data_IF_389593543254
#
_entry.id   IF_389593543254
#
_cell.length_a   1.000
_cell.length_b   1.000
_cell.length_c   1.000
_cell.angle_alpha   90.00
_cell.angle_beta   90.00
_cell.angle_gamma   90.00
#
_symmetry.space_group_name_H-M   'P 1'
#
loop_
_entity.id
_entity.type
_entity.pdbx_description
1 polymer ?
#
# COMPACT_ATOMS: atom_id res chain seq x y z
N UNK A 1 2.72 24.89 12.66
CA UNK A 1 2.88 23.99 11.30
C UNK A 1 1.23 23.10 11.32
N UNK A 2 0.49 23.28 10.18
CA UNK A 2 -0.51 22.74 9.90
C UNK A 2 -0.14 21.63 8.64
N UNK A 3 0.56 20.22 8.97
CA UNK A 3 0.48 19.39 8.14
C UNK A 3 -0.51 19.38 7.16
N UNK A 4 -0.54 19.59 6.11
CA UNK A 4 -1.82 19.63 5.10
C UNK A 4 -1.54 18.42 4.09
N UNK A 5 -2.25 17.65 5.19
CA UNK A 5 -2.63 16.13 5.15
C UNK A 5 -3.71 15.93 4.04
N UNK A 6 -2.93 15.44 3.33
CA UNK A 6 -3.54 14.95 2.12
C UNK A 6 -4.96 14.69 2.30
N UNK A 7 -6.20 15.12 1.25
CA UNK A 7 -7.44 14.42 1.72
C UNK A 7 -8.09 13.49 1.09
N UNK A 8 -7.00 12.40 0.38
CA UNK A 8 -7.02 10.85 -0.39
C UNK A 8 -6.27 10.25 1.37
N UNK A 9 -5.64 10.42 2.39
CA UNK A 9 -5.41 10.27 3.55
C UNK A 9 -6.59 8.64 4.11
N UNK A 10 -7.82 9.87 4.41
CA UNK A 10 -8.87 8.97 5.10
C UNK A 10 -9.41 8.12 4.77
N UNK A 11 -8.99 7.92 2.94
CA UNK A 11 -9.74 6.61 1.85
C UNK A 11 -8.57 5.62 2.23
N UNK A 12 -7.20 6.04 2.31
CA UNK A 12 -6.14 4.66 2.32
C UNK A 12 -5.88 4.21 3.57
N UNK A 13 -6.68 5.13 4.77
CA UNK A 13 -6.50 4.44 5.91
C UNK A 13 -7.82 3.07 6.22
N UNK A 14 -8.79 3.45 5.45
CA UNK A 14 -9.61 2.57 5.04
C UNK A 14 -9.22 1.44 4.52
N UNK A 15 -8.55 1.84 3.32
CA UNK A 15 -7.66 0.54 3.02
C UNK A 15 -7.45 -0.07 3.87
N UNK A 16 -6.53 0.34 4.50
CA UNK A 16 -5.57 -0.27 5.66
C UNK A 16 -6.70 -1.27 6.66
N UNK A 17 -7.41 -0.37 7.48
CA UNK A 17 -8.53 -0.93 8.07
C UNK A 17 -9.01 -2.51 7.49
N UNK A 18 -8.58 -2.31 6.33
CA UNK A 18 -9.65 -3.57 5.25
C UNK A 18 -8.25 -4.36 5.51
N UNK A 19 -7.14 -4.07 5.04
CA UNK A 19 -5.74 -4.71 5.44
C UNK A 19 -5.87 -5.95 5.86
N UNK A 20 -6.12 -5.03 7.14
CA UNK A 20 -6.01 -6.03 8.64
C UNK A 20 -6.97 -6.81 8.64
N UNK A 21 -7.81 -6.85 7.93
CA UNK A 21 -8.82 -8.05 7.86
C UNK A 21 -8.57 -9.21 7.43
N UNK A 22 -7.11 -9.20 6.32
CA UNK A 22 -6.42 -10.45 5.88
C UNK A 22 -5.71 -11.26 6.80
N UNK A 23 -6.19 -12.36 6.73
CA UNK A 23 -5.19 -13.08 7.78
C UNK A 23 -3.41 -12.86 7.32
N UNK A 24 -2.93 -12.94 8.27
CA UNK A 24 -0.82 -12.57 8.14
C UNK A 24 -0.58 -14.28 7.34
N UNK A 25 0.29 -14.41 6.25
CA UNK A 25 0.93 -15.35 5.80
C UNK A 25 1.87 -14.66 5.41
N UNK A 26 3.00 -16.30 5.16
CA UNK A 26 4.59 -15.89 4.61
C UNK A 26 4.56 -14.82 3.44
N UNK A 27 3.96 -15.28 2.90
CA UNK A 27 4.41 -14.77 1.49
C UNK A 27 2.77 -13.84 0.86
N UNK A 28 2.32 -13.83 1.20
CA UNK A 28 0.77 -12.72 0.56
C UNK A 28 0.83 -11.31 1.63
N UNK A 29 1.02 -10.50 0.50
CA UNK A 29 0.62 -8.99 0.93
C UNK A 29 -0.83 -9.12 1.46
N UNK A 30 -0.65 -8.23 2.78
CA UNK A 30 -2.07 -7.83 3.08
C UNK A 30 -2.43 -6.48 2.55
N UNK A 31 -3.33 -6.53 1.42
CA UNK A 31 -3.80 -5.32 0.91
C UNK A 31 -5.20 -5.27 0.92
N UNK A 32 -5.87 -3.79 0.90
CA UNK A 32 -7.00 -3.62 1.19
C UNK A 32 -7.81 -2.20 -0.06
N UNK A 33 -9.03 -2.36 -0.58
CA UNK A 33 -9.23 -1.48 -1.46
C UNK A 33 -10.64 -0.90 -1.20
N UNK A 34 -10.79 0.08 -1.73
CA UNK A 34 -12.13 0.46 -2.02
C UNK A 34 -12.66 1.53 -3.06
N UNK A 35 -14.28 1.30 -3.84
CA UNK A 35 -14.39 1.23 -4.48
C UNK A 35 -15.16 2.69 -4.58
N UNK A 36 -14.95 3.47 -4.94
CA UNK A 36 -16.37 4.69 -5.07
C UNK A 36 -16.55 5.62 -6.01
N UNK A 37 -17.45 6.25 -5.88
CA UNK A 37 -18.14 7.09 -7.00
C UNK A 37 -18.75 8.65 -6.48
N UNK A 38 -17.38 8.94 -7.46
CA UNK A 38 -17.23 10.65 -6.61
C UNK A 38 -17.73 11.74 -7.89
N UNK A 39 -18.02 12.55 -7.30
CA UNK A 39 -18.74 13.74 -7.96
C UNK A 39 -17.70 14.53 -8.39
N UNK A 40 -17.08 15.28 -9.27
CA UNK A 40 -16.86 16.24 -10.50
C UNK A 40 -16.37 17.13 -9.78
N UNK A 41 -17.27 18.20 -9.06
CA UNK A 41 -17.34 19.40 -8.49
C UNK A 41 -17.80 19.23 -6.31
N UNK A 42 -16.46 18.21 -6.48
CA UNK A 42 -16.81 18.13 -4.88
C UNK A 42 -15.27 18.56 -3.77
N UNK A 43 -15.25 19.61 -4.03
CA UNK A 43 -13.78 19.74 -3.53
C UNK A 43 -13.73 19.12 -1.76
N UNK A 44 -14.49 18.48 -1.09
CA UNK A 44 -14.81 18.44 0.10
C UNK A 44 -14.88 16.86 0.53
N UNK A 45 -15.08 16.15 -0.58
CA UNK A 45 -15.36 14.76 -0.98
C UNK A 45 -16.44 14.13 -0.15
N UNK A 46 -17.48 15.34 -0.01
CA UNK A 46 -18.36 14.70 1.26
C UNK A 46 -19.64 14.00 0.27
N UNK A 47 -19.94 14.33 -0.63
CA UNK A 47 -20.31 13.06 -1.39
C UNK A 47 -20.37 12.19 -2.52
N UNK A 48 -18.97 11.69 -1.63
CA UNK A 48 -18.29 9.94 -1.78
C UNK A 48 -19.45 9.22 -1.67
N UNK A 49 -19.70 7.93 -2.89
CA UNK A 49 -20.55 6.90 -2.48
C UNK A 49 -19.21 6.19 -2.34
N UNK A 50 -19.00 4.70 -1.38
CA UNK A 50 -18.39 3.60 -1.09
C UNK A 50 -19.34 2.89 -2.23
N UNK A 51 -19.15 2.35 -3.21
CA UNK A 51 -19.84 0.85 -3.92
C UNK A 51 -19.29 -0.61 -3.46
N UNK A 52 -18.15 -0.66 -3.21
CA UNK A 52 -17.61 -2.00 -3.14
C UNK A 52 -16.42 -1.81 -2.32
N UNK A 53 -15.90 -2.35 -1.39
CA UNK A 53 -14.58 -2.73 -0.67
C UNK A 53 -13.89 -4.20 -0.88
N UNK A 54 -13.01 -4.44 -1.35
CA UNK A 54 -12.22 -5.63 -0.96
C UNK A 54 -11.00 -5.65 0.22
N UNK A 55 -10.15 -6.91 -0.26
CA UNK A 55 -8.80 -7.03 1.23
C UNK A 55 -8.11 -8.52 0.51
N UNK A 56 -6.94 -8.57 0.54
CA UNK A 56 -6.59 -9.94 0.25
C UNK A 56 -6.92 -11.28 0.76
N UNK A 57 -7.17 -12.27 0.11
CA UNK A 57 -7.79 -13.54 0.55
C UNK A 57 -9.36 -13.05 1.29
N UNK A 58 -10.09 -12.33 1.11
CA UNK A 58 -11.52 -12.06 0.95
C UNK A 58 -12.42 -13.30 0.41
N UNK A 59 -12.22 -13.34 -0.05
CA UNK A 59 -12.60 -14.46 -1.48
C UNK A 59 -11.33 -15.48 -1.19
N UNK A 60 -12.16 -17.04 -1.50
CA UNK A 60 -11.67 -18.29 -1.24
C UNK A 60 -10.04 -17.69 -2.84
N UNK A 61 -9.17 -18.62 -2.46
CA UNK A 61 -8.36 -18.84 -3.20
C UNK A 61 -7.08 -17.57 -3.02
N UNK A 62 -6.22 -17.43 -3.68
CA UNK A 62 -5.20 -16.51 -4.18
C UNK A 62 -5.33 -15.11 -4.42
N UNK A 63 -6.43 -14.58 -3.98
CA UNK A 63 -7.30 -13.17 -4.39
C UNK A 63 -6.38 -11.77 -4.22
N UNK A 64 -6.76 -11.11 -4.91
CA UNK A 64 -5.67 -9.57 -4.29
C UNK A 64 -7.05 -8.95 -4.23
N UNK A 65 -6.98 -7.75 -3.09
CA UNK A 65 -7.81 -6.65 -2.82
C UNK A 65 -9.04 -6.61 -3.98
N UNK A 66 -7.83 -5.91 -5.13
CA UNK A 66 -8.90 -5.38 -6.21
C UNK A 66 -9.23 -5.99 -6.91
N UNK A 67 -9.39 -7.15 -7.05
CA UNK A 67 -10.18 -8.17 -7.42
C UNK A 67 -11.34 -8.68 -6.61
N UNK A 68 -11.60 -9.04 -4.61
CA UNK A 68 -12.16 -9.17 -3.78
C UNK A 68 -12.84 -8.02 -4.41
N UNK A 69 -12.56 -6.65 -4.57
CA UNK A 69 -13.42 -5.29 -4.73
C UNK A 69 -14.32 -5.22 -5.43
N UNK A 70 -13.95 -6.00 -6.76
CA UNK A 70 -14.71 -5.82 -7.67
C UNK A 70 -15.78 -7.00 -7.64
N UNK A 71 -15.03 -8.26 -7.58
CA UNK A 71 -16.23 -9.57 -7.42
C UNK A 71 -16.80 -9.68 -6.57
N UNK A 72 -17.05 -8.66 -5.40
CA UNK A 72 -18.06 -8.53 -4.18
C UNK A 72 -19.04 -7.34 -5.08
N UNK A 73 -18.95 -6.43 -5.61
CA UNK A 73 -19.47 -5.53 -6.50
C UNK A 73 -20.44 -6.28 -7.71
N UNK A 74 -19.74 -7.54 -8.31
CA UNK A 74 -20.58 -7.96 -8.96
C UNK A 74 -21.34 -8.75 -9.15
N UNK A 75 -21.27 -9.62 -7.23
CA UNK A 75 -22.10 -10.77 -6.55
C UNK A 75 -23.17 -9.84 -5.81
N UNK A 76 -23.08 -8.35 -5.93
CA UNK A 76 -24.16 -7.98 -5.18
C UNK A 76 -25.21 -7.93 -6.54
N UNK A 77 -24.75 -7.37 -7.67
CA UNK A 77 -25.08 -7.07 -8.96
C UNK A 77 -25.87 -8.33 -9.64
N UNK A 78 -25.25 -9.39 -9.37
CA UNK A 78 -25.59 -10.75 -9.89
C UNK A 78 -25.04 -10.83 -11.42
N UNK A 79 -23.75 -10.34 -11.64
CA UNK A 79 -23.38 -10.77 -12.78
C UNK A 79 -21.75 -11.72 -12.11
N UNK A 80 -21.38 -12.23 -13.55
CA UNK A 80 -20.06 -12.64 -13.38
C UNK A 80 -18.73 -11.57 -12.70
N UNK A 81 -17.65 -11.83 -12.72
CA UNK A 81 -16.53 -11.20 -11.81
C UNK A 81 -15.64 -10.67 -13.13
N UNK A 82 -15.86 -11.14 -14.65
CA UNK A 82 -15.48 -10.91 -15.53
C UNK A 82 -16.67 -9.55 -16.39
N UNK A 83 -17.68 -9.84 -16.06
CA UNK A 83 -18.73 -9.23 -16.20
C UNK A 83 -18.93 -7.73 -15.52
N UNK A 84 -18.14 -7.40 -14.47
CA UNK A 84 -18.23 -5.85 -13.70
C UNK A 84 -18.41 -5.10 -13.95
N UNK A 85 -17.88 -4.63 -15.43
CA UNK A 85 -17.91 -3.54 -15.93
C UNK A 85 -19.21 -3.45 -16.59
N UNK A 86 -20.02 -4.01 -16.78
CA UNK A 86 -21.59 -4.11 -17.20
C UNK A 86 -22.48 -3.19 -16.33
N UNK A 87 -22.01 -3.25 -15.06
CA UNK A 87 -23.02 -3.38 -13.87
C UNK A 87 -22.30 -2.03 -13.00
N UNK A 88 -21.34 -1.51 -13.67
CA UNK A 88 -20.95 -0.02 -12.45
C UNK A 88 -21.21 0.90 -12.84
N UNK A 89 -22.04 1.97 -12.14
CA UNK A 89 -22.99 2.98 -11.97
C UNK A 89 -22.15 4.12 -13.39
N UNK A 90 -23.13 4.83 -14.12
CA UNK A 90 -22.64 5.94 -15.04
C UNK A 90 -23.63 6.95 -14.34
N UNK A 91 -22.73 7.41 -13.86
CA UNK A 91 -23.53 8.98 -13.30
C UNK A 91 -23.18 10.53 -13.82
N UNK A 92 -24.38 11.27 -14.34
CA UNK A 92 -23.37 12.30 -15.24
C UNK A 92 -22.66 13.33 -14.31
N UNK A 93 -21.45 13.63 -14.06
CA UNK A 93 -21.05 14.51 -13.12
C UNK A 93 -20.29 13.98 -12.20
N UNK A 94 -19.88 12.40 -12.45
CA UNK A 94 -19.53 11.62 -11.57
C UNK A 94 -18.71 10.37 -12.15
N UNK A 95 -17.39 10.39 -11.65
CA UNK A 95 -16.31 9.47 -11.81
C UNK A 95 -16.09 8.35 -10.69
N UNK A 96 -15.69 7.43 -11.24
CA UNK A 96 -15.60 5.95 -10.61
C UNK A 96 -14.07 6.16 -9.94
N UNK A 97 -13.99 5.61 -8.36
CA UNK A 97 -12.43 6.13 -7.99
C UNK A 97 -12.32 4.37 -7.22
N UNK A 98 -10.30 4.68 -7.32
CA UNK A 98 -10.54 3.27 -6.72
C UNK A 98 -9.20 3.55 -5.63
N UNK A 99 -9.48 3.36 -4.37
CA UNK A 99 -8.20 3.54 -3.41
C UNK A 99 -7.85 2.27 -2.75
N UNK A 100 -6.33 1.75 -3.12
CA UNK A 100 -5.55 0.55 -2.58
C UNK A 100 -4.33 0.78 -1.87
N UNK A 101 -3.82 -0.29 -0.85
CA UNK A 101 -2.70 0.19 0.14
C UNK A 101 -1.33 -0.10 -0.62
N UNK A 102 -1.49 -0.49 -1.31
CA UNK A 102 -0.50 -1.01 -2.30
C UNK A 102 -0.51 -0.87 -3.59
N UNK A 103 0.04 -0.40 -4.52
CA UNK A 103 -0.02 -0.27 -6.50
C UNK A 103 -0.50 -1.29 -6.96
N UNK A 104 -1.61 -1.69 -7.95
CA UNK A 104 -2.16 -2.72 -8.27
C UNK A 104 -0.99 -3.05 -9.01
N UNK A 105 -0.47 -4.34 -8.89
CA UNK A 105 0.09 -5.20 -9.68
C UNK A 105 0.25 -5.23 -11.41
N UNK A 106 0.93 -4.90 -12.09
CA UNK A 106 0.73 -5.31 -13.90
C UNK A 106 1.28 -6.53 -13.87
N UNK A 107 1.82 -7.24 -12.99
CA UNK A 107 2.13 -8.82 -13.09
C UNK A 107 1.88 -9.70 -11.88
N UNK A 108 1.32 -11.22 -12.29
CA UNK A 108 1.30 -12.30 -10.78
C UNK A 108 2.18 -12.79 -11.50
N UNK A 109 2.66 -13.78 -10.43
CA UNK A 109 3.46 -14.91 -10.76
C UNK A 109 3.11 -16.05 -10.23
N UNK A 110 1.68 -16.21 -10.23
CA UNK A 110 0.47 -16.96 -9.78
C UNK A 110 -0.17 -17.20 -11.35
N UNK A 111 -0.01 -16.55 -12.01
CA UNK A 111 -0.46 -16.77 -13.57
C UNK A 111 -2.06 -16.22 -13.50
N UNK A 112 -2.60 -15.59 -12.26
CA UNK A 112 -4.15 -15.23 -12.80
C UNK A 112 -3.61 -13.78 -13.07
N UNK A 113 -4.93 -12.96 -13.80
CA UNK A 113 -5.02 -11.90 -14.14
C UNK A 113 -4.39 -11.01 -12.81
N UNK A 114 -3.82 -9.88 -13.59
CA UNK A 114 -3.02 -8.99 -12.91
C UNK A 114 -3.91 -7.87 -12.12
N UNK A 115 -3.87 -6.68 -11.09
CA UNK A 115 -5.21 -6.25 -10.89
C UNK A 115 -5.36 -4.55 -11.82
N UNK A 116 -4.13 -4.46 -12.43
CA UNK A 116 -4.36 -3.78 -13.43
C UNK A 116 -5.10 -3.48 -14.68
N UNK A 117 -5.24 -5.16 -15.02
CA UNK A 117 -5.85 -5.97 -16.28
C UNK A 117 -7.40 -5.75 -15.91
N UNK A 118 -7.61 -6.16 -14.58
CA UNK A 118 -8.85 -5.73 -14.21
C UNK A 118 -9.78 -5.03 -13.93
N UNK A 119 -8.81 -3.84 -13.44
CA UNK A 119 -8.84 -2.41 -13.47
C UNK A 119 -9.58 -1.96 -15.15
N UNK A 120 -8.51 -1.72 -16.18
CA UNK A 120 -9.06 -1.57 -17.06
C UNK A 120 -10.14 -2.29 -18.11
N UNK A 121 -9.98 -3.96 -17.90
CA UNK A 121 -11.56 -4.40 -18.31
C UNK A 121 -12.59 -3.24 -18.09
N UNK A 122 -12.73 -2.79 -16.75
CA UNK A 122 -13.83 -1.77 -16.85
C UNK A 122 -14.03 -0.83 -17.59
N UNK A 123 -13.32 -0.35 -18.60
CA UNK A 123 -13.31 0.10 -19.77
C UNK A 123 -13.64 -0.37 -21.06
N UNK A 124 -13.42 -2.09 -20.97
CA UNK A 124 -14.14 -2.85 -22.32
C UNK A 124 -15.19 -2.20 -23.10
N UNK A 125 -15.44 -2.03 -24.53
CA UNK A 125 -16.35 -1.63 -25.00
C UNK A 125 -17.12 -0.10 -25.06
N UNK A 126 -15.85 0.48 -24.46
CA UNK A 126 -15.99 1.92 -24.61
C UNK A 126 -16.47 2.73 -22.94
N UNK A 127 -17.19 1.47 -22.40
CA UNK A 127 -17.22 2.08 -21.12
C UNK A 127 -16.19 3.03 -20.32
N UNK A 128 -17.42 4.10 -19.33
CA UNK A 128 -16.16 5.36 -18.68
C UNK A 128 -15.15 4.61 -17.39
N UNK A 129 -16.25 3.46 -16.79
CA UNK A 129 -15.03 2.34 -15.68
C UNK A 129 -14.38 3.32 -14.73
N UNK A 130 -13.38 2.90 -14.08
CA UNK A 130 -12.63 3.28 -13.26
C UNK A 130 -11.91 4.33 -13.85
N UNK A 131 -11.70 5.73 -13.40
CA UNK A 131 -11.09 7.12 -14.16
C UNK A 131 -10.18 6.51 -13.21
N UNK A 132 -9.58 6.75 -12.16
CA UNK A 132 -8.33 6.95 -11.27
C UNK A 132 -8.09 6.41 -10.50
N UNK A 133 -6.86 6.20 -9.67
CA UNK A 133 -5.91 5.01 -9.33
C UNK A 133 -5.78 5.65 -7.90
N UNK A 134 -5.70 5.26 -6.53
CA UNK A 134 -4.79 6.16 -5.59
C UNK A 134 -4.09 4.62 -5.12
N UNK A 135 -3.10 5.12 -4.80
CA UNK A 135 -1.97 4.20 -4.07
C UNK A 135 -1.20 4.82 -2.95
N UNK A 136 -1.24 4.11 -1.40
CA UNK A 136 -0.64 4.42 -0.43
C UNK A 136 1.05 3.88 -0.70
N UNK A 137 1.35 3.18 -1.50
CA UNK A 137 2.92 2.75 -1.65
C UNK A 137 3.03 2.03 -2.53
N UNK A 138 4.38 2.02 -3.58
CA UNK A 138 4.53 1.46 -4.59
C UNK A 138 4.92 -0.11 -4.45
N UNK A 139 4.49 -0.76 -5.60
CA UNK A 139 5.16 -2.32 -5.30
C UNK A 139 6.61 -2.13 -5.23
N UNK A 140 6.56 -3.21 -3.67
CA UNK A 140 8.18 -3.56 -3.22
C UNK A 140 9.23 -3.93 -3.98
N UNK A 141 10.18 -3.27 -4.44
CA UNK A 141 11.67 -3.27 -5.49
C UNK A 141 11.16 -2.62 -6.57
N UNK A 142 10.16 -1.78 -6.86
CA UNK A 142 10.08 -1.02 -8.19
C UNK A 142 11.08 0.83 -7.87
N UNK A 143 11.49 0.58 -6.84
CA UNK A 143 12.42 1.78 -6.98
C UNK A 143 13.52 2.30 -8.05
N UNK A 144 13.74 1.79 -8.85
CA UNK A 144 14.43 2.07 -10.16
C UNK A 144 13.87 1.81 -11.08
N UNK A 145 12.96 2.89 -11.81
CA UNK A 145 12.16 2.61 -12.91
C UNK A 145 11.06 1.47 -13.52
N UNK A 146 10.07 1.81 -14.54
CA UNK A 146 9.13 1.26 -14.47
C UNK A 146 8.32 0.71 -13.63
N UNK A 147 7.29 0.63 -13.32
CA UNK A 147 6.29 0.65 -12.12
C UNK A 147 5.35 -0.11 -13.47
N UNK A 148 5.38 -1.61 -14.02
CA UNK A 148 4.09 -2.12 -15.02
C UNK A 148 2.89 -1.73 -14.66
N UNK A 149 2.54 -1.55 -13.59
CA UNK A 149 1.34 -1.52 -13.15
C UNK A 149 0.90 0.33 -13.43
N UNK A 150 1.83 1.01 -13.19
CA UNK A 150 1.26 2.24 -13.11
C UNK A 150 1.20 2.83 -14.84
N UNK A 151 2.31 2.04 -15.50
CA UNK A 151 2.65 2.21 -17.35
C UNK A 151 1.41 1.21 -17.85
N UNK A 152 0.60 0.04 -17.27
CA UNK A 152 -0.21 -0.37 -17.98
C UNK A 152 -1.55 0.90 -17.71
N UNK A 153 -1.88 1.44 -16.22
CA UNK A 153 -3.20 1.99 -16.08
C UNK A 153 -3.12 3.60 -17.28
N UNK A 154 -1.76 3.94 -17.50
CA UNK A 154 -1.46 5.38 -18.08
C UNK A 154 -2.13 5.01 -19.24
N UNK A 155 -1.52 4.19 -20.05
CA UNK A 155 -1.60 3.59 -20.99
C UNK A 155 -3.21 3.38 -21.53
N UNK A 156 -3.97 2.48 -20.90
CA UNK A 156 -5.61 2.82 -20.25
C UNK A 156 -6.17 4.02 -20.31
N UNK A 157 -5.61 5.40 -20.19
CA UNK A 157 -6.35 6.45 -19.98
C UNK A 157 -6.69 6.73 -18.27
N UNK A 158 -6.49 5.91 -17.97
CA UNK A 158 -6.72 5.80 -16.17
C UNK A 158 -5.65 6.61 -15.28
N UNK A 159 -6.26 7.29 -14.58
CA UNK A 159 -4.81 8.54 -13.91
C UNK A 159 -4.64 7.33 -12.71
N UNK A 160 -3.77 7.69 -12.27
CA UNK A 160 -3.02 7.47 -10.67
C UNK A 160 -2.35 8.88 -9.91
N UNK A 161 -2.48 7.98 -8.77
CA UNK A 161 -1.57 8.94 -8.20
C UNK A 161 -1.12 8.18 -7.03
N UNK A 162 0.17 8.71 -6.23
CA UNK A 162 0.88 8.02 -4.93
C UNK A 162 0.15 9.24 -4.10
N UNK A 163 -0.30 8.36 -3.12
CA UNK A 163 -0.70 8.90 -1.88
C UNK A 163 0.14 8.82 -0.70
N UNK A 164 1.42 9.86 -0.67
CA UNK A 164 2.38 9.18 0.93
C UNK A 164 2.05 9.86 2.14
N UNK A 165 2.78 9.55 3.36
CA UNK A 165 2.57 9.79 4.64
C UNK A 165 2.12 8.39 5.59
N UNK A 166 1.29 7.43 5.00
CA UNK A 166 1.53 6.57 5.58
C UNK A 166 2.43 4.69 4.86
N UNK A 167 3.23 5.01 4.46
CA UNK A 167 4.32 4.47 4.16
C UNK A 167 4.98 2.92 5.12
N UNK A 168 5.02 3.68 6.09
CA UNK A 168 5.45 2.22 7.54
C UNK A 168 4.40 1.66 7.38
N UNK A 169 3.02 2.55 7.71
CA UNK A 169 2.04 1.65 8.29
C UNK A 169 1.41 0.51 7.25
N UNK A 170 1.48 1.20 5.90
CA UNK A 170 1.04 -0.17 4.81
C UNK A 170 2.12 -0.74 4.83
N UNK A 171 3.26 -0.62 4.80
CA UNK A 171 4.00 -1.53 5.02
C UNK A 171 3.97 -2.50 5.68
N UNK A 172 4.08 -2.41 7.17
CA UNK A 172 4.10 -3.21 8.20
C UNK A 172 2.65 -3.83 8.15
N UNK A 173 1.62 -3.53 8.04
CA UNK A 173 0.41 -4.49 7.44
C UNK A 173 0.90 -4.96 6.48
N UNK A 174 1.06 -4.90 5.42
CA UNK A 174 1.04 -5.90 3.94
C UNK A 174 2.27 -6.43 4.32
N UNK A 175 3.30 -6.46 5.15
CA UNK A 175 4.53 -7.55 5.49
C UNK A 175 3.84 -8.47 6.50
N UNK A 176 3.00 -8.46 7.31
CA UNK A 176 2.27 -8.89 8.51
C UNK A 176 2.36 -10.64 8.19
N UNK A 177 3.30 -11.04 8.89
CA UNK A 177 3.14 -12.67 8.65
C UNK A 177 4.22 -13.54 7.95
N UNK A 178 5.22 -12.63 7.32
CA UNK A 178 6.51 -12.74 6.49
C UNK A 178 7.74 -12.98 7.45
N UNK A 179 8.33 -13.80 7.31
CA UNK A 179 9.61 -14.10 8.27
C UNK A 179 10.75 -13.13 8.35
N UNK A 180 10.75 -12.38 7.46
CA UNK A 180 11.34 -10.97 7.70
C UNK A 180 11.44 -9.87 7.56
N UNK A 181 9.79 -9.39 8.37
CA UNK A 181 8.85 -8.73 7.54
C UNK A 181 9.82 -6.99 8.37
N UNK A 182 10.23 -7.36 9.08
CA UNK A 182 11.33 -5.97 9.72
C UNK A 182 11.75 -5.39 8.62
N UNK A 183 12.65 -6.47 7.79
CA UNK A 183 14.02 -6.60 7.26
C UNK A 183 13.07 -5.43 5.96
N UNK A 184 12.21 -6.28 5.17
CA UNK A 184 11.58 -6.16 4.04
C UNK A 184 10.78 -4.99 4.08
N UNK A 185 9.82 -4.31 5.39
CA UNK A 185 9.67 -3.38 5.87
C UNK A 185 10.95 -2.31 5.32
N UNK A 186 11.79 -2.39 6.21
CA UNK A 186 12.91 -1.56 6.36
C UNK A 186 13.68 -1.09 4.94
N UNK A 187 14.02 -2.00 4.21
CA UNK A 187 14.13 -2.03 2.70
C UNK A 187 13.39 -1.13 2.02
N UNK A 188 12.16 -1.51 1.27
CA UNK A 188 10.76 -0.88 1.11
C UNK A 188 10.99 0.63 0.94
N UNK A 189 11.27 0.95 2.39
CA UNK A 189 10.94 3.03 3.27
C UNK A 189 12.54 3.17 2.92
N UNK A 190 13.24 2.04 2.12
CA UNK A 190 14.75 2.50 1.67
C UNK A 190 15.82 3.08 3.18
N UNK A 191 15.60 2.63 4.15
CA UNK A 191 16.20 2.60 5.55
C UNK A 191 17.48 2.01 5.58
N UNK A 192 18.51 2.36 5.14
CA UNK A 192 20.12 1.77 5.37
C UNK A 192 20.15 1.32 6.89
N UNK A 193 20.73 0.10 6.92
CA UNK A 193 21.15 -0.28 7.99
C UNK A 193 22.24 0.87 8.72
N UNK A 194 22.33 1.47 10.25
CA UNK A 194 22.47 1.62 10.83
C UNK A 194 24.00 0.77 11.74
N UNK A 195 24.61 0.18 10.65
CA UNK A 195 25.75 -1.15 11.11
C UNK A 195 26.35 0.02 12.03
N UNK A 196 26.57 -0.25 13.79
CA UNK A 196 27.67 0.67 14.26
C UNK A 196 28.71 -0.50 14.24
N UNK A 197 28.87 -1.26 13.73
CA UNK A 197 30.51 -1.77 13.61
C UNK A 197 30.81 -1.28 12.14
N UNK A 198 30.11 -0.78 11.18
CA UNK A 198 30.85 -0.19 10.12
C UNK A 198 30.95 1.34 9.97
N UNK A 199 31.80 1.85 11.68
CA UNK A 199 32.64 2.70 11.87
C UNK A 199 34.13 2.86 11.04
N UNK A 200 33.93 3.49 10.35
CA UNK A 200 35.46 4.39 9.47
C UNK A 200 36.44 4.04 10.18
N UNK A 201 37.59 3.67 9.89
CA UNK A 201 38.75 3.66 10.93
C UNK A 201 39.23 5.35 11.40
N UNK A 202 38.65 6.37 10.64
CA UNK A 202 38.83 7.13 10.92
C UNK A 202 37.95 7.96 11.83
N UNK A 203 36.35 7.51 12.24
CA UNK A 203 35.76 7.69 13.28
C UNK A 203 35.45 7.48 14.21
N UNK A 204 36.41 5.74 14.51
CA UNK A 204 37.08 5.18 15.24
C UNK A 204 38.01 6.08 16.28
N UNK A 205 38.86 6.53 15.40
CA UNK A 205 40.10 7.12 16.17
C UNK A 205 39.64 8.54 16.81
N UNK A 206 38.51 9.21 16.10
CA UNK A 206 37.81 10.38 16.59
C UNK A 206 36.95 10.26 17.63
N UNK A 207 36.60 9.08 17.94
CA UNK A 207 35.87 8.71 19.23
C UNK A 207 36.65 8.01 20.11
N UNK A 208 38.22 7.77 19.81
CA UNK A 208 38.58 7.43 20.79
C UNK A 208 39.41 8.59 21.18
N UNK A 209 39.65 9.33 20.75
CA UNK A 209 40.48 10.82 20.56
C UNK A 209 39.43 11.89 21.77
N UNK A 210 37.95 11.33 21.96
CA UNK A 210 37.83 12.04 22.57
C UNK A 210 37.28 12.31 24.39
N UNK A 211 37.98 12.86 24.96
CA UNK A 211 37.97 13.07 26.47
C UNK A 211 36.80 12.12 26.88
N UNK A 212 37.18 10.83 27.54
CA UNK A 212 35.48 10.13 27.91
C UNK A 212 35.02 11.13 29.34
N UNK A 213 34.18 11.27 29.28
CA UNK A 213 33.11 12.56 30.08
C UNK A 213 33.65 11.49 31.49
N UNK A 214 33.75 12.03 32.46
CA UNK A 214 34.14 11.48 34.22
C UNK A 214 32.75 10.80 34.91
N UNK A 215 31.43 11.10 34.19
CA UNK A 215 30.58 10.27 35.23
C UNK A 215 30.27 9.12 34.37
N UNK A 216 31.14 8.29 33.42
CA UNK A 216 31.25 7.12 32.84
C UNK A 216 31.35 6.26 34.03
N UNK A 217 32.45 6.65 35.10
CA UNK A 217 33.22 6.07 36.50
C UNK A 217 32.25 5.63 37.00
N UNK A 218 31.21 5.90 37.63
CA UNK A 218 30.55 5.59 38.61
C UNK A 218 29.53 4.19 38.63
N UNK A 219 29.39 3.53 36.97
CA UNK A 219 28.69 2.60 37.23
C UNK A 219 29.30 0.82 36.93
N UNK A 220 30.83 1.03 36.81
CA UNK A 220 31.44 -0.09 36.60
C UNK A 220 32.24 -0.73 38.01
N UNK A 221 31.75 0.41 38.99
CA UNK A 221 32.88 -0.03 40.47
C UNK A 221 32.24 -1.20 41.29
N UNK A 222 31.20 -1.63 41.36
CA UNK A 222 30.39 -2.00 42.78
C UNK A 222 29.70 -3.42 42.17
N UNK A 223 30.60 -4.62 41.84
CA UNK A 223 30.01 -5.39 42.26
C UNK A 223 31.19 -7.06 42.54
N UNK A 224 31.50 -6.85 44.03
CA UNK A 224 31.72 -7.96 44.67
C UNK A 224 32.15 -7.42 46.03
N UNK A 225 31.51 -8.01 46.77
CA UNK A 225 32.51 -8.56 47.97
C UNK A 225 31.31 -8.81 48.71
N UNK A 226 31.00 -10.24 48.55
CA UNK A 226 30.74 -11.01 50.32
C UNK A 226 30.64 -12.47 49.83
N UNK A 227 31.81 -12.50 50.89
CA UNK A 227 32.38 -14.00 51.33
C UNK A 227 32.73 -13.75 52.88
#
# INVERSE_FOLDING_TARGET
MTTNTSPHIPYIKECLSLAEKSPPRPTNFRVGAVLLSRKDDDPTFTDDRILSTGYTMELAGNTHAEQCCFANYAAVHKVPDDKVGEVLPVEPGRKLVMYVTMEPCGKRLSGNAPCVQRITQTREGGREGVHKVYFGVKEPGTFVGESEGCRMLTQAGIEWEHVGGLEREILTVAFAGHENAREEVRAALGEKETNVDDISAEERKRQEALPRNPMKRMMDGDKHIYL
#
